data_IF_306636849631
#
_entry.id   IF_306636849631
#
_cell.length_a   1.000
_cell.length_b   1.000
_cell.length_c   1.000
_cell.angle_alpha   90.00
_cell.angle_beta   90.00
_cell.angle_gamma   90.00
#
_symmetry.space_group_name_H-M   'P 1'
#
loop_
_entity.id
_entity.type
_entity.pdbx_description
1 polymer ?
#
# COMPACT_ATOMS: atom_id res chain seq x y z
N UNK A 1 -14.73 13.51 -22.48
CA UNK A 1 -13.39 12.88 -21.29
C UNK A 1 -14.41 12.39 -19.96
N UNK A 2 -14.42 10.86 -20.53
CA UNK A 2 -14.70 9.38 -19.26
C UNK A 2 -14.04 9.99 -18.43
N UNK A 3 -14.37 10.66 -16.95
CA UNK A 3 -14.07 10.56 -16.10
C UNK A 3 -14.22 8.70 -15.57
N UNK A 4 -13.75 7.52 -16.06
CA UNK A 4 -13.61 6.40 -15.66
C UNK A 4 -13.34 6.03 -14.12
N UNK A 5 -14.67 5.63 -13.47
CA UNK A 5 -14.54 5.47 -12.35
C UNK A 5 -13.73 4.70 -11.76
N UNK A 6 -12.55 5.07 -11.25
CA UNK A 6 -11.82 4.47 -10.57
C UNK A 6 -12.16 3.12 -9.98
N UNK A 7 -11.88 1.83 -10.69
CA UNK A 7 -12.39 0.64 -10.12
C UNK A 7 -11.65 0.29 -8.89
N UNK A 8 -12.05 0.52 -7.94
CA UNK A 8 -10.89 -0.02 -6.52
C UNK A 8 -10.31 -1.54 -7.06
N UNK A 9 -11.13 -2.38 -7.46
CA UNK A 9 -10.62 -4.21 -7.90
C UNK A 9 -9.44 -4.01 -9.05
N UNK A 10 -9.64 -3.24 -10.05
CA UNK A 10 -8.95 -3.22 -11.75
C UNK A 10 -7.93 -1.83 -11.04
N UNK A 11 -8.36 -1.28 -10.60
CA UNK A 11 -6.92 -0.12 -10.36
C UNK A 11 -6.06 -0.20 -8.69
N UNK A 12 -6.31 -1.79 -8.33
CA UNK A 12 -5.58 -2.24 -7.48
C UNK A 12 -4.17 -1.55 -7.28
N UNK A 13 -3.20 -1.77 -8.08
CA UNK A 13 -2.23 -1.86 -8.61
C UNK A 13 -1.40 -0.44 -8.11
N UNK A 14 -2.44 0.93 -8.35
CA UNK A 14 -2.13 2.12 -8.46
C UNK A 14 -3.12 2.60 -6.76
N UNK A 15 -4.13 2.19 -6.31
CA UNK A 15 -4.81 2.24 -5.38
C UNK A 15 -3.72 2.34 -3.83
N UNK A 16 -3.42 0.88 -3.94
CA UNK A 16 -3.03 0.67 -3.15
C UNK A 16 -1.63 1.21 -2.22
N UNK A 17 -0.92 1.64 -3.47
CA UNK A 17 0.35 2.27 -3.07
C UNK A 17 -0.18 3.72 -2.91
N UNK A 18 -0.56 4.19 -3.52
CA UNK A 18 -1.00 5.74 -3.30
C UNK A 18 -1.76 5.84 -2.18
N UNK A 19 -2.37 4.82 -1.52
CA UNK A 19 -3.14 4.91 -0.71
C UNK A 19 -2.16 4.72 0.75
N UNK A 20 -0.93 4.09 0.92
CA UNK A 20 0.39 4.18 1.37
C UNK A 20 1.36 4.81 1.88
N UNK A 21 1.16 5.75 0.22
CA UNK A 21 2.37 6.89 0.53
C UNK A 21 1.17 8.20 0.84
N UNK A 22 -0.05 7.90 1.19
CA UNK A 22 -0.70 8.88 1.60
C UNK A 22 -0.46 9.08 3.15
N UNK A 23 -0.52 7.64 3.65
CA UNK A 23 -0.44 7.23 4.31
C UNK A 23 0.30 7.15 5.48
N UNK A 24 0.75 8.04 6.58
CA UNK A 24 1.44 8.14 8.15
C UNK A 24 1.75 7.19 8.50
N UNK A 25 3.08 7.09 9.59
CA UNK A 25 3.00 6.20 10.23
C UNK A 25 2.03 6.00 11.46
N UNK A 26 1.33 7.02 11.84
CA UNK A 26 0.54 7.87 12.95
C UNK A 26 -0.96 6.65 12.57
N UNK A 27 -1.13 7.39 11.24
CA UNK A 27 -2.38 6.77 10.54
C UNK A 27 -2.65 5.38 9.89
N UNK A 28 -1.68 4.78 9.88
CA UNK A 28 -1.35 3.44 8.89
C UNK A 28 -1.84 2.51 9.69
N UNK A 29 -2.06 2.19 10.88
CA UNK A 29 -3.22 1.39 11.61
C UNK A 29 -4.22 1.23 10.73
N UNK A 30 -5.08 2.24 10.95
CA UNK A 30 -6.16 2.50 10.31
C UNK A 30 -6.25 2.42 8.88
N UNK A 31 -5.62 3.00 8.15
CA UNK A 31 -5.41 3.15 6.58
C UNK A 31 -5.34 1.44 6.04
N UNK A 32 -4.35 1.22 6.71
CA UNK A 32 -3.80 -0.20 6.72
C UNK A 32 -4.90 -1.25 6.63
N UNK A 33 -6.26 -1.10 7.70
CA UNK A 33 -7.28 -1.73 8.19
C UNK A 33 -8.55 -1.57 7.14
N UNK A 34 -8.52 -0.51 6.73
CA UNK A 34 -9.13 0.10 5.14
C UNK A 34 -8.66 -0.54 3.98
N UNK A 35 -7.53 -1.07 3.78
CA UNK A 35 -6.69 -1.82 2.66
C UNK A 35 -7.38 -2.90 3.09
N UNK A 36 -7.58 -3.80 4.22
CA UNK A 36 -7.20 -5.60 4.26
C UNK A 36 -8.97 -5.00 4.28
N UNK A 37 -10.05 -4.64 4.24
CA UNK A 37 -11.03 -4.39 4.33
C UNK A 37 -11.63 -4.84 2.38
N UNK A 38 -10.84 -4.22 1.64
CA UNK A 38 -10.93 -4.01 0.47
C UNK A 38 -9.82 -4.61 -0.55
N UNK A 39 -9.14 -5.02 0.00
CA UNK A 39 -8.07 -6.09 -0.93
C UNK A 39 -7.80 -6.85 0.03
N UNK A 40 -7.31 -7.95 -0.31
CA UNK A 40 -6.43 -9.27 0.09
C UNK A 40 -4.78 -8.76 0.92
N UNK A 41 -4.61 -9.19 2.05
CA UNK A 41 -3.10 -9.10 2.53
C UNK A 41 -1.80 -9.09 1.52
N UNK A 42 -2.22 -10.60 0.27
CA UNK A 42 -1.31 -10.96 -0.35
C UNK A 42 -1.32 -10.16 -1.84
N UNK A 43 -2.64 -9.34 -1.85
CA UNK A 43 -2.77 -8.28 -2.80
C UNK A 43 -1.70 -7.15 -2.79
N UNK A 44 -2.26 -6.76 -1.75
CA UNK A 44 -1.30 -5.43 -0.64
C UNK A 44 -0.18 -5.84 -0.70
N UNK A 45 0.05 -6.80 -0.09
CA UNK A 45 2.09 -6.97 -0.09
C UNK A 45 2.76 -7.03 -1.91
N UNK A 46 1.68 -7.65 -2.98
CA UNK A 46 1.89 -7.98 -3.71
C UNK A 46 2.32 -6.70 -4.44
N UNK A 47 1.10 -5.77 -4.85
CA UNK A 47 0.96 -4.47 -5.79
C UNK A 47 1.94 -3.73 -4.66
N UNK A 48 2.02 -3.60 -3.36
CA UNK A 48 2.96 -2.48 -2.79
C UNK A 48 4.65 -3.09 -3.44
N UNK A 49 4.76 -4.54 -3.59
CA UNK A 49 6.64 -4.77 -3.93
C UNK A 49 6.34 -4.11 -5.32
N UNK A 50 5.51 -4.29 -6.40
CA UNK A 50 5.41 -4.16 -7.71
C UNK A 50 5.66 -2.60 -8.03
N UNK A 51 4.83 -1.84 -6.78
CA UNK A 51 4.63 -0.17 -7.47
C UNK A 51 5.85 0.71 -7.58
N UNK A 52 6.02 1.49 -8.03
CA UNK A 52 7.49 2.62 -8.12
C UNK A 52 6.82 4.01 -6.93
N UNK A 53 6.26 3.93 -6.41
CA UNK A 53 5.85 4.98 -5.52
C UNK A 53 6.49 4.73 -4.32
N UNK A 54 7.14 6.46 -4.13
CA UNK A 54 8.13 6.45 -2.84
C UNK A 54 7.52 6.36 -1.49
N UNK A 55 6.73 5.38 -1.20
CA UNK A 55 6.55 5.33 -0.11
C UNK A 55 7.49 5.30 0.86
N UNK A 56 7.29 5.96 2.23
CA UNK A 56 8.52 5.87 3.60
C UNK A 56 8.50 4.77 3.64
N UNK A 57 9.62 4.28 4.02
CA UNK A 57 10.65 3.06 4.78
C UNK A 57 10.11 2.89 5.78
N UNK A 58 9.41 3.90 6.49
CA UNK A 58 8.72 3.54 7.64
C UNK A 58 7.18 2.92 7.90
N UNK A 59 6.48 3.03 6.65
CA UNK A 59 5.48 2.54 6.47
C UNK A 59 5.80 1.05 6.00
N UNK A 60 6.79 0.85 4.96
CA UNK A 60 6.64 -0.52 4.35
C UNK A 60 7.53 -1.81 5.39
N UNK A 61 8.06 -0.78 6.73
CA UNK A 61 8.31 -1.40 7.49
C UNK A 61 7.07 -1.75 8.36
N UNK A 62 6.44 -0.95 8.64
CA UNK A 62 5.00 -1.70 9.24
C UNK A 62 3.96 -2.64 8.78
N UNK A 63 4.48 -2.59 7.53
CA UNK A 63 3.54 -3.35 6.49
C UNK A 63 3.69 -4.74 6.52
N UNK A 64 5.57 -4.47 6.82
CA UNK A 64 5.73 -6.24 6.45
C UNK A 64 6.36 -6.60 7.81
N UNK A 65 6.28 -5.85 9.08
CA UNK A 65 6.09 -6.24 10.32
C UNK A 65 4.56 -7.13 10.78
N UNK A 66 3.22 -6.18 10.54
CA UNK A 66 2.03 -6.66 9.82
C UNK A 66 1.63 -7.66 9.43
N UNK A 67 2.50 -8.05 8.63
CA UNK A 67 2.37 -9.31 7.41
C UNK A 67 2.97 -10.21 7.65
N UNK A 68 4.21 -10.36 8.70
CA UNK A 68 5.14 -11.19 8.93
C UNK A 68 6.11 -11.67 7.55
N UNK A 69 6.30 -10.33 6.81
CA UNK A 69 6.77 -10.44 5.42
C UNK A 69 8.21 -9.49 5.45
N UNK A 70 9.19 -9.96 5.01
CA UNK A 70 10.97 -9.51 4.70
C UNK A 70 10.51 -8.06 4.44
N UNK A 71 10.47 -7.04 5.67
CA UNK A 71 10.53 -5.38 5.28
C UNK A 71 11.34 -5.42 4.17
N UNK A 72 10.78 -4.13 2.99
CA UNK A 72 11.02 -3.93 2.16
C UNK A 72 11.50 -2.32 1.66
N UNK A 73 12.43 -2.00 1.56
CA UNK A 73 12.96 -0.50 1.53
C UNK A 73 13.05 0.14 0.13
N UNK A 74 12.27 0.64 -0.11
CA UNK A 74 12.28 1.69 -1.48
C UNK A 74 13.26 3.34 -1.44
N UNK A 75 13.05 3.73 -0.52
CA UNK A 75 14.11 4.88 -0.68
C UNK A 75 15.49 4.35 0.09
N UNK A 76 16.18 3.94 -0.77
CA UNK A 76 17.44 4.05 -0.68
C UNK A 76 18.35 5.40 -0.17
N UNK A 77 18.65 5.83 0.62
CA UNK A 77 19.25 7.52 0.90
C UNK A 77 20.20 7.30 0.53
#
# INVERSE_FOLDING_TARGET
MDHSKLDLSRDADIIIPRALFATTPETFETDILKLEALYSTKDIVKYLKLTTENISNKVCICVGQRYNVKPFLRFSL
#
